data_IF_435335992468
#
_entry.id   IF_435335992468
#
_cell.length_a   1.000
_cell.length_b   1.000
_cell.length_c   1.000
_cell.angle_alpha   90.00
_cell.angle_beta   90.00
_cell.angle_gamma   90.00
#
_symmetry.space_group_name_H-M   'P 1'
#
loop_
_entity.id
_entity.type
_entity.pdbx_description
1 polymer ?
#
# COMPACT_ATOMS: atom_id res chain seq x y z
N UNK A 1 43.06 -23.29 13.51
CA UNK A 1 41.35 -23.04 14.05
C UNK A 1 40.67 -22.68 12.86
N UNK A 2 39.80 -23.65 12.60
CA UNK A 2 38.65 -23.71 11.14
C UNK A 2 37.47 -22.51 11.71
N UNK A 3 37.53 -21.42 10.72
CA UNK A 3 36.35 -20.73 10.90
C UNK A 3 35.54 -21.31 10.24
N UNK A 4 34.26 -21.75 11.48
CA UNK A 4 33.18 -22.00 10.69
C UNK A 4 32.14 -20.94 9.97
N UNK A 5 32.41 -20.91 8.75
CA UNK A 5 31.01 -20.25 8.08
C UNK A 5 29.76 -20.63 8.90
N UNK A 6 29.41 -19.77 9.48
CA UNK A 6 27.75 -19.57 9.93
C UNK A 6 27.12 -19.45 8.62
N UNK A 7 26.14 -20.78 7.88
CA UNK A 7 25.16 -20.24 6.80
C UNK A 7 24.41 -19.88 7.40
N UNK A 8 24.25 -18.57 7.84
CA UNK A 8 22.47 -18.27 7.92
C UNK A 8 21.79 -18.16 6.98
N UNK A 9 20.31 -18.78 6.72
CA UNK A 9 19.68 -19.36 6.40
C UNK A 9 19.23 -18.13 5.17
N UNK A 10 18.49 -18.47 4.02
CA UNK A 10 18.34 -17.74 3.00
C UNK A 10 17.24 -16.68 3.64
N UNK A 11 17.20 -15.65 3.29
CA UNK A 11 16.66 -14.32 3.48
C UNK A 11 15.06 -14.67 2.52
N UNK A 12 13.86 -14.33 3.80
CA UNK A 12 12.36 -14.61 2.70
C UNK A 12 11.31 -13.20 3.07
N UNK A 13 10.59 -13.67 2.29
CA UNK A 13 9.06 -13.19 2.42
C UNK A 13 8.20 -14.17 2.63
N UNK A 14 7.58 -14.16 3.70
CA UNK A 14 6.43 -15.66 3.86
C UNK A 14 5.59 -14.73 3.81
N UNK A 15 4.13 -15.05 3.05
CA UNK A 15 2.60 -14.45 2.71
C UNK A 15 1.76 -15.21 3.53
N UNK A 16 0.75 -15.07 4.35
CA UNK A 16 -0.07 -15.80 5.02
C UNK A 16 -1.32 -15.92 5.02
N UNK A 17 -2.21 -16.56 4.64
CA UNK A 17 -3.85 -16.06 4.74
C UNK A 17 -4.28 -16.87 5.92
N UNK A 18 -5.06 -16.25 6.87
CA UNK A 18 -5.19 -16.06 8.00
C UNK A 18 -7.03 -15.64 7.91
N UNK A 19 -7.16 -14.91 6.30
CA UNK A 19 -8.87 -14.60 6.42
C UNK A 19 -9.94 -15.99 6.58
N UNK A 20 -10.99 -15.92 6.45
CA UNK A 20 -12.02 -16.86 6.37
C UNK A 20 -11.88 -17.01 4.75
N UNK A 21 -11.76 -16.57 3.97
CA UNK A 21 -11.96 -17.02 2.23
C UNK A 21 -10.44 -17.08 1.48
N UNK A 22 -10.58 -18.00 0.79
CA UNK A 22 -8.95 -18.10 -0.24
C UNK A 22 -8.54 -16.32 -0.64
N UNK A 23 -7.43 -16.12 -0.19
CA UNK A 23 -6.49 -14.68 -1.19
C UNK A 23 -5.80 -15.66 -2.65
N UNK A 24 -5.40 -14.42 -3.66
CA UNK A 24 -4.45 -14.73 -4.30
C UNK A 24 -2.99 -13.77 -4.22
N UNK A 25 -2.24 -13.94 -4.16
CA UNK A 25 -0.91 -12.92 -3.75
C UNK A 25 -0.59 -12.51 -5.42
N UNK A 26 -0.54 -11.52 -5.28
CA UNK A 26 -0.08 -11.04 -6.29
C UNK A 26 1.24 -9.41 -6.36
N UNK A 27 2.18 -10.01 -6.85
CA UNK A 27 3.20 -8.81 -7.02
C UNK A 27 3.84 -8.33 -8.24
N UNK A 28 4.28 -7.15 -8.31
CA UNK A 28 5.08 -6.49 -9.02
C UNK A 28 6.43 -6.93 -9.89
N UNK A 29 6.27 -6.44 -10.76
CA UNK A 29 6.78 -7.94 -12.07
C UNK A 29 8.75 -7.86 -11.96
N UNK A 30 8.96 -7.48 -11.03
CA UNK A 30 10.39 -6.98 -10.86
C UNK A 30 10.73 -8.54 -9.89
N UNK A 31 9.79 -9.40 -8.56
CA UNK A 31 9.73 -10.15 -7.86
C UNK A 31 10.16 -11.10 -8.46
N UNK A 32 10.46 -12.61 -8.45
CA UNK A 32 10.81 -13.50 -9.23
C UNK A 32 9.71 -14.78 -8.11
N UNK A 33 9.31 -15.43 -8.65
CA UNK A 33 8.37 -16.73 -8.54
C UNK A 33 6.98 -16.43 -9.24
N UNK A 34 6.05 -17.23 -9.05
CA UNK A 34 4.61 -17.54 -9.33
C UNK A 34 4.25 -16.24 -8.94
N UNK A 35 2.97 -15.49 -9.42
CA UNK A 35 2.31 -14.91 -9.74
C UNK A 35 0.90 -15.00 -9.00
N UNK A 36 0.19 -14.55 -8.66
CA UNK A 36 -1.41 -15.09 -7.89
C UNK A 36 -1.56 -16.65 -7.54
N UNK A 37 -0.62 -16.36 -6.68
CA UNK A 37 -0.77 -17.78 -5.72
C UNK A 37 -1.69 -17.82 -4.44
N UNK A 38 -2.71 -18.80 -4.85
CA UNK A 38 -4.08 -19.26 -4.13
C UNK A 38 -3.47 -19.45 -3.10
N UNK A 39 -3.75 -18.67 -1.97
CA UNK A 39 -3.60 -19.74 -0.28
C UNK A 39 -4.85 -19.37 0.20
N UNK A 40 -5.44 -20.79 1.08
CA UNK A 40 -6.50 -21.09 1.42
C UNK A 40 -6.37 -20.28 2.80
N UNK A 41 -6.86 -20.73 3.60
CA UNK A 41 -7.17 -20.54 5.32
C UNK A 41 -5.80 -21.05 6.60
N UNK A 42 -5.25 -20.52 6.39
CA UNK A 42 -4.22 -21.05 7.10
C UNK A 42 -2.82 -21.32 6.07
N UNK A 43 -3.14 -21.44 5.45
CA UNK A 43 -1.92 -21.13 4.11
C UNK A 43 -0.44 -20.33 4.04
N UNK A 44 0.79 -21.02 3.33
CA UNK A 44 1.24 -19.43 3.31
C UNK A 44 2.04 -20.34 1.89
N UNK A 45 2.27 -19.01 1.11
CA UNK A 45 3.74 -19.38 0.35
C UNK A 45 4.93 -18.77 1.00
N UNK A 46 6.00 -18.66 0.85
CA UNK A 46 7.28 -18.07 0.82
C UNK A 46 8.15 -17.82 -0.44
N UNK A 47 8.34 -16.89 -0.89
CA UNK A 47 9.27 -16.26 -1.88
C UNK A 47 10.42 -16.26 -1.20
N UNK A 48 11.33 -16.38 -2.20
CA UNK A 48 12.63 -15.80 -1.89
C UNK A 48 13.36 -14.43 -2.51
N UNK A 49 14.11 -13.85 -1.42
CA UNK A 49 14.91 -12.14 -1.46
C UNK A 49 16.16 -12.65 -1.98
N UNK A 50 16.57 -12.16 -3.40
CA UNK A 50 17.89 -12.30 -3.81
C UNK A 50 18.76 -11.70 -2.94
N UNK A 51 20.13 -12.38 -3.03
CA UNK A 51 21.18 -11.74 -2.02
C UNK A 51 21.35 -10.82 -2.56
N UNK A 52 21.51 -10.66 -3.76
CA UNK A 52 21.75 -9.32 -4.57
C UNK A 52 21.06 -7.92 -4.21
N UNK A 53 19.97 -7.71 -3.30
CA UNK A 53 18.82 -7.21 -2.79
C UNK A 53 17.67 -7.11 -4.15
N UNK A 54 16.76 -6.46 -3.95
CA UNK A 54 15.34 -6.10 -4.34
C UNK A 54 14.84 -4.92 -4.14
N UNK A 55 14.56 -4.29 -5.19
CA UNK A 55 14.28 -2.83 -5.33
C UNK A 55 12.51 -2.34 -5.95
N UNK A 56 11.65 -1.63 -4.86
CA UNK A 56 10.59 -1.37 -5.09
C UNK A 56 9.78 -2.50 -5.75
N UNK A 57 9.47 -3.30 -4.83
CA UNK A 57 8.44 -4.50 -4.75
C UNK A 57 7.56 -4.26 -3.85
N UNK A 58 6.38 -5.06 -4.53
CA UNK A 58 4.93 -4.67 -4.08
C UNK A 58 4.20 -6.27 -4.18
N UNK A 59 3.72 -6.24 -3.08
CA UNK A 59 2.57 -7.42 -2.75
C UNK A 59 1.10 -6.69 -2.44
N UNK A 60 0.06 -7.63 -2.63
CA UNK A 60 -1.41 -7.76 -2.44
C UNK A 60 -2.06 -8.63 -2.46
N UNK A 61 -2.90 -8.84 -1.70
CA UNK A 61 -4.03 -9.84 -1.98
C UNK A 61 -5.35 -9.18 -2.99
N UNK A 62 -5.68 -10.54 -3.94
CA UNK A 62 -6.79 -10.48 -4.69
C UNK A 62 -8.27 -11.53 -4.01
N UNK A 63 -9.22 -10.99 -4.23
CA UNK A 63 -10.45 -12.01 -3.38
C UNK A 63 -11.02 -12.09 -4.48
N UNK A 64 -11.86 -12.68 -4.12
CA UNK A 64 -13.05 -13.69 -5.14
C UNK A 64 -12.60 -14.39 -6.38
N UNK A 65 -11.67 -14.68 -6.78
CA UNK A 65 -10.92 -14.46 -8.30
C UNK A 65 -11.49 -16.15 -8.32
N UNK A 66 -11.37 -16.38 -9.75
CA UNK A 66 -11.39 -17.73 -10.18
C UNK A 66 -9.84 -18.33 -9.51
N UNK A 67 -9.87 -20.08 -10.37
CA UNK A 67 -8.43 -20.54 -9.83
C UNK A 67 -7.88 -19.88 -10.17
N UNK A 68 -7.47 -19.10 -11.60
CA UNK A 68 -6.02 -18.62 -12.28
C UNK A 68 -5.46 -17.04 -11.27
N UNK A 69 -6.61 -16.61 -10.51
CA UNK A 69 -6.07 -15.68 -9.90
C UNK A 69 -7.21 -14.53 -10.73
N UNK A 70 -7.62 -14.36 -11.40
CA UNK A 70 -8.41 -13.47 -12.77
C UNK A 70 -9.66 -13.47 -12.54
N UNK A 71 -10.67 -12.45 -12.83
CA UNK A 71 -11.73 -11.95 -12.38
C UNK A 71 -12.43 -11.79 -11.08
N UNK A 72 -11.25 -11.46 -10.54
CA UNK A 72 -11.53 -10.85 -9.22
C UNK A 72 -12.87 -10.39 -8.83
N UNK A 73 -12.98 -10.03 -7.27
CA UNK A 73 -13.91 -9.36 -6.32
C UNK A 73 -12.61 -7.91 -6.46
N UNK A 74 -11.77 -8.25 -5.92
CA UNK A 74 -10.69 -7.40 -5.84
C UNK A 74 -9.40 -7.55 -6.38
N UNK A 75 -8.32 -7.10 -6.53
CA UNK A 75 -6.58 -7.21 -7.21
C UNK A 75 -6.48 -7.24 -7.97
N UNK A 76 -7.47 -7.02 -9.33
CA UNK A 76 -7.06 -6.45 -10.53
C UNK A 76 -7.13 -5.71 -11.06
N UNK A 77 -6.05 -4.63 -10.34
CA UNK A 77 -5.43 -3.28 -10.59
C UNK A 77 -4.67 -3.48 -11.55
N UNK A 78 -4.07 -4.73 -11.94
CA UNK A 78 -2.86 -4.73 -12.93
C UNK A 78 -3.11 -5.71 -13.82
N UNK A 79 -2.34 -5.46 -15.45
CA UNK A 79 -2.59 -5.94 -16.53
C UNK A 79 -2.55 -7.40 -16.34
N UNK A 80 -3.33 -8.57 -17.05
CA UNK A 80 -3.98 -8.46 -17.88
C UNK A 80 -5.37 -8.26 -17.16
N UNK A 81 -6.28 -7.02 -17.37
CA UNK A 81 -7.16 -6.99 -17.09
C UNK A 81 -8.85 -7.37 -16.98
N UNK A 82 -9.33 -7.83 -15.95
CA UNK A 82 -10.86 -7.91 -17.09
C UNK A 82 -11.52 -7.57 -17.82
N UNK A 83 -12.97 -7.89 -18.49
CA UNK A 83 -13.34 -7.05 -19.63
C UNK A 83 -13.69 -6.12 -19.31
N UNK A 84 -13.97 -5.21 -18.24
CA UNK A 84 -14.35 -4.16 -17.78
C UNK A 84 -13.54 -3.39 -17.89
N UNK A 85 -12.03 -3.71 -18.02
CA UNK A 85 -11.20 -2.47 -17.11
C UNK A 85 -10.47 -2.99 -16.24
N UNK A 86 -9.33 -2.38 -15.82
CA UNK A 86 -8.22 -2.92 -14.75
C UNK A 86 -9.24 -2.38 -13.36
N UNK A 87 -9.48 -3.05 -12.28
CA UNK A 87 -10.19 -2.79 -10.85
C UNK A 87 -9.04 -1.21 -10.43
N UNK A 88 -9.65 -0.56 -9.61
CA UNK A 88 -8.59 0.17 -8.70
C UNK A 88 -7.56 -0.30 -8.15
N UNK A 89 -6.86 0.44 -7.89
CA UNK A 89 -5.14 -0.16 -6.89
C UNK A 89 -5.61 -0.11 -5.54
N UNK A 90 -6.50 -0.65 -5.12
CA UNK A 90 -6.94 -0.32 -3.89
C UNK A 90 -6.76 -1.22 -2.66
N UNK A 91 -5.75 -2.02 -2.64
CA UNK A 91 -5.17 -3.08 -2.37
C UNK A 91 -4.49 -3.12 -0.93
N UNK A 92 -4.84 -3.53 0.15
CA UNK A 92 -3.50 -3.47 1.60
C UNK A 92 -2.21 -3.94 0.50
N UNK A 93 -1.64 -3.01 0.39
CA UNK A 93 -0.08 -3.67 -0.28
C UNK A 93 1.43 -3.50 1.22
N UNK A 94 1.66 -4.33 0.68
CA UNK A 94 3.16 -4.76 1.06
C UNK A 94 3.95 -3.71 0.42
N UNK A 95 5.01 -2.86 0.48
CA UNK A 95 5.84 -2.70 -0.44
C UNK A 95 7.39 -2.92 0.58
N UNK A 96 8.31 -3.39 -0.24
CA UNK A 96 9.86 -3.45 0.19
C UNK A 96 10.74 -2.97 -0.79
N UNK A 97 12.13 -2.76 -0.63
CA UNK A 97 13.47 -2.47 -1.02
C UNK A 97 13.92 -3.29 -0.52
N UNK A 98 14.59 -4.22 -0.87
CA UNK A 98 15.46 -5.47 -0.11
C UNK A 98 16.71 -4.76 -0.75
N UNK A 99 17.97 -4.40 0.62
CA UNK A 99 19.28 -4.23 0.02
C UNK A 99 19.92 -5.35 -0.09
N UNK A 100 20.91 -5.80 -0.44
CA UNK A 100 21.70 -6.44 -0.63
C UNK A 100 22.25 -6.97 0.27
N UNK A 101 22.26 -8.52 0.64
CA UNK A 101 22.92 -9.05 2.02
C UNK A 101 23.92 -8.86 2.20
N UNK A 102 24.32 -8.59 3.85
CA UNK A 102 25.56 -8.67 4.27
C UNK A 102 26.04 -7.01 3.69
N UNK A 103 25.53 -6.09 3.02
CA UNK A 103 25.77 -4.82 2.76
C UNK A 103 25.22 -3.65 3.97
N UNK A 104 25.83 -2.46 3.92
CA UNK A 104 25.65 -1.79 5.00
C UNK A 104 24.16 -0.85 4.51
N UNK A 105 23.99 -1.06 3.54
CA UNK A 105 22.49 -0.70 3.00
C UNK A 105 21.29 -0.97 3.80
N UNK A 106 20.39 -0.43 4.02
CA UNK A 106 18.76 -0.65 4.59
C UNK A 106 18.07 -1.34 3.94
N UNK A 107 17.21 -2.40 4.19
CA UNK A 107 15.71 -3.00 4.00
C UNK A 107 15.01 -1.96 3.96
N UNK A 108 14.17 -1.36 2.99
CA UNK A 108 13.02 -0.57 3.52
C UNK A 108 11.78 -1.25 3.53
N UNK A 109 11.07 -0.89 4.27
CA UNK A 109 9.83 -1.47 4.13
C UNK A 109 8.47 -0.69 4.79
N UNK A 110 7.12 -0.70 3.96
CA UNK A 110 5.76 0.33 4.78
C UNK A 110 4.69 -0.89 4.11
N UNK A 111 3.45 -0.51 4.73
CA UNK A 111 2.17 -1.28 4.76
C UNK A 111 1.71 0.38 3.97
N UNK A 112 1.14 0.16 2.52
CA UNK A 112 1.00 1.21 1.74
C UNK A 112 -0.70 1.17 1.41
N UNK A 113 -1.39 2.18 1.95
CA UNK A 113 -2.51 2.58 1.87
C UNK A 113 -2.82 3.87 1.45
N UNK A 114 -1.75 4.14 0.20
CA UNK A 114 -1.89 5.62 -0.18
C UNK A 114 -2.97 5.73 -0.98
N UNK A 115 -3.23 4.53 -1.84
CA UNK A 115 -4.72 4.24 -3.13
C UNK A 115 -5.15 3.83 -2.27
N UNK A 116 -5.91 3.34 -0.72
CA UNK A 116 -6.74 2.69 -0.21
C UNK A 116 -6.35 1.47 0.17
N UNK A 117 -7.65 0.44 0.94
CA UNK A 117 -7.53 -0.69 1.35
C UNK A 117 -8.10 -1.43 1.36
N UNK A 118 -7.98 -2.91 1.37
CA UNK A 118 -8.97 -4.16 1.32
C UNK A 118 -9.01 -4.68 2.09
N UNK A 119 -7.72 -5.26 3.01
CA UNK A 119 -7.69 -6.72 4.12
C UNK A 119 -7.05 -6.15 5.35
N UNK A 120 -7.15 -6.31 6.56
CA UNK A 120 -6.48 -6.26 7.56
C UNK A 120 -5.24 -7.36 7.31
N UNK A 121 -4.09 -6.61 7.65
CA UNK A 121 -2.49 -7.56 7.66
C UNK A 121 -1.75 -6.66 8.63
N UNK A 122 -0.89 -7.57 8.92
CA UNK A 122 0.72 -7.86 9.80
C UNK A 122 2.21 -7.77 8.83
N UNK A 123 2.60 -6.85 9.19
CA UNK A 123 3.82 -7.23 9.20
C UNK A 123 4.86 -7.22 10.43
N UNK A 124 5.51 -8.76 9.94
CA UNK A 124 6.68 -8.98 11.02
C UNK A 124 7.84 -9.27 10.22
N UNK A 125 9.30 -8.08 10.77
CA UNK A 125 10.20 -8.24 10.40
C UNK A 125 10.68 -9.66 11.07
N UNK A 126 12.14 -10.24 10.73
CA UNK A 126 12.47 -11.60 11.60
C UNK A 126 13.82 -11.74 10.89
N UNK A 127 14.55 -12.07 12.07
CA UNK A 127 16.32 -11.93 12.00
C UNK A 127 16.72 -11.22 12.68
N UNK A 128 18.23 -11.26 12.35
CA UNK A 128 19.10 -10.11 13.27
C UNK A 128 18.63 -8.06 12.59
N UNK A 129 18.45 -7.70 13.68
CA UNK A 129 17.63 -6.46 13.48
C UNK A 129 16.18 -6.30 13.50
N UNK A 130 15.72 -7.23 13.82
CA UNK A 130 14.02 -7.06 13.97
C UNK A 130 13.61 -6.75 15.19
N UNK A 131 12.65 -5.59 15.55
CA UNK A 131 12.53 -5.16 16.85
C UNK A 131 13.17 -4.61 17.34
N UNK A 132 13.90 -3.29 16.04
CA UNK A 132 15.48 -2.38 16.55
C UNK A 132 14.91 -1.20 15.71
N UNK A 133 15.41 -0.23 16.11
CA UNK A 133 14.85 0.87 15.63
C UNK A 133 13.59 1.26 15.23
N UNK A 134 13.44 1.88 14.00
CA UNK A 134 12.40 1.25 12.69
C UNK A 134 11.56 0.05 12.30
N UNK A 135 12.38 -0.93 12.78
CA UNK A 135 12.53 -2.08 12.41
C UNK A 135 11.31 -3.00 13.14
N UNK A 136 10.31 -2.35 12.85
CA UNK A 136 9.33 -2.76 14.12
C UNK A 136 8.18 -3.69 13.09
N UNK A 137 7.41 -4.52 14.36
CA UNK A 137 6.15 -5.07 13.79
C UNK A 137 5.15 -4.10 13.85
N UNK A 138 4.48 -3.70 12.06
CA UNK A 138 3.85 -2.66 12.01
C UNK A 138 2.43 -3.61 11.99
N UNK A 139 1.50 -3.61 12.87
CA UNK A 139 0.12 -3.81 12.64
C UNK A 139 -1.10 -3.37 12.06
N UNK A 140 -1.50 -4.07 10.84
CA UNK A 140 -2.86 -3.35 10.80
C UNK A 140 -3.76 -4.27 10.37
N UNK A 141 -4.12 -5.14 12.01
CA UNK A 141 -5.34 -5.73 12.36
C UNK A 141 -6.58 -5.21 12.17
N UNK A 142 -6.54 -3.88 13.07
CA UNK A 142 -7.49 -3.07 12.85
C UNK A 142 -8.07 -2.20 11.85
N UNK A 143 -7.74 -2.72 10.52
CA UNK A 143 -8.32 -1.74 9.33
C UNK A 143 -10.04 -2.39 8.76
N UNK A 144 -11.03 -1.83 9.05
CA UNK A 144 -12.26 -2.24 8.95
C UNK A 144 -12.87 -1.43 7.87
N UNK A 145 -13.45 -2.19 6.64
CA UNK A 145 -14.15 -1.72 5.58
C UNK A 145 -15.36 -0.96 6.49
N UNK A 146 -16.29 -0.77 7.64
CA UNK A 146 -17.18 -0.33 8.46
C UNK A 146 -16.46 1.17 9.07
N UNK A 147 -15.15 1.11 8.68
CA UNK A 147 -14.54 2.51 9.09
C UNK A 147 -14.27 3.61 7.69
N UNK A 148 -15.12 2.69 6.68
CA UNK A 148 -14.45 3.18 5.16
C UNK A 148 -15.25 4.52 4.81
N UNK A 149 -14.89 5.80 4.75
CA UNK A 149 -15.67 7.10 4.88
C UNK A 149 -17.08 7.47 3.68
N UNK A 150 -18.33 7.33 4.18
CA UNK A 150 -19.09 7.23 3.06
C UNK A 150 -19.92 8.87 2.66
N UNK A 151 -19.18 9.38 3.53
CA UNK A 151 -19.04 11.30 2.94
C UNK A 151 -18.28 11.67 3.25
N UNK A 152 -16.96 12.23 2.66
CA UNK A 152 -15.93 12.59 2.73
C UNK A 152 -15.84 13.67 1.88
N UNK A 153 -15.33 14.93 2.48
CA UNK A 153 -15.34 16.32 1.63
C UNK A 153 -14.02 16.34 1.26
N UNK A 154 -13.83 15.78 0.12
CA UNK A 154 -12.37 16.12 -0.87
C UNK A 154 -12.49 17.45 -1.12
N UNK A 155 -13.57 18.24 -0.96
CA UNK A 155 -12.90 19.62 -1.72
C UNK A 155 -12.65 20.61 -0.48
N UNK A 156 -12.24 19.90 0.62
CA UNK A 156 -11.44 20.92 1.73
C UNK A 156 -12.20 22.18 2.39
N UNK A 157 -13.59 22.07 2.01
CA UNK A 157 -14.35 23.33 2.32
C UNK A 157 -14.32 24.61 1.37
N UNK A 158 -13.29 24.51 0.39
CA UNK A 158 -12.71 25.27 -1.00
C UNK A 158 -13.83 24.97 -1.88
N UNK A 159 -14.59 23.85 -1.92
CA UNK A 159 -14.82 23.15 -3.50
C UNK A 159 -16.12 22.89 -2.80
N UNK A 160 -17.29 23.54 -3.12
CA UNK A 160 -18.43 22.44 -2.80
C UNK A 160 -18.86 21.30 -2.92
N UNK A 161 -18.85 21.14 -4.85
CA UNK A 161 -19.04 20.34 -5.48
C UNK A 161 -18.39 18.75 -5.16
N UNK A 162 -17.39 18.79 -4.14
CA UNK A 162 -16.83 17.51 -4.04
C UNK A 162 -16.64 17.03 -2.70
N UNK A 163 -17.62 18.28 -1.71
CA UNK A 163 -17.66 18.20 -0.41
C UNK A 163 -18.42 16.67 0.70
N UNK A 164 -18.97 15.63 -0.59
CA UNK A 164 -19.61 14.67 -0.26
C UNK A 164 -19.32 13.47 -1.45
N UNK A 165 -18.58 12.77 -0.43
CA UNK A 165 -17.95 12.16 -1.87
C UNK A 165 -18.01 10.27 -0.84
N UNK A 166 -18.90 9.09 -1.75
CA UNK A 166 -18.30 7.68 -1.04
C UNK A 166 -17.40 7.54 -1.61
N UNK A 167 -15.95 7.17 -0.58
CA UNK A 167 -15.08 6.48 -0.66
C UNK A 167 -14.97 4.68 -0.77
N UNK A 168 -16.14 4.10 -0.33
CA UNK A 168 -16.73 2.59 -0.19
C UNK A 168 -16.57 2.09 -1.56
N UNK A 169 -15.94 1.29 -2.19
CA UNK A 169 -16.17 0.20 -3.39
C UNK A 169 -16.42 -0.65 -2.68
N UNK A 170 -17.90 -0.75 -3.91
CA UNK A 170 -18.60 -2.12 -3.73
C UNK A 170 -18.82 -2.84 -5.15
N UNK A 171 -18.98 -4.33 -4.70
CA UNK A 171 -19.00 -5.23 -5.57
C UNK A 171 -20.32 -5.31 -6.73
N UNK A 172 -20.81 -5.72 -7.31
CA UNK A 172 -22.31 -5.48 -7.92
C UNK A 172 -23.45 -6.21 -7.41
N UNK A 173 -23.24 -6.41 -6.24
CA UNK A 173 -24.12 -6.77 -4.81
C UNK A 173 -24.74 -5.72 -4.25
N UNK A 174 -23.04 -4.26 -4.45
CA UNK A 174 -23.56 -3.53 -3.41
C UNK A 174 -22.77 -3.98 -2.24
N UNK A 175 -22.01 -4.57 -2.10
CA UNK A 175 -21.26 -4.90 -0.93
C UNK A 175 -20.57 -4.24 -0.94
N UNK A 176 -19.74 -3.88 0.26
CA UNK A 176 -18.15 -2.96 0.37
C UNK A 176 -17.52 -3.89 0.41
N UNK A 177 -16.35 -3.62 -0.78
CA UNK A 177 -15.07 -4.54 -0.51
C UNK A 177 -13.95 -4.10 -0.80
N UNK A 178 -14.18 -2.85 -0.44
CA UNK A 178 -12.89 -1.68 -0.20
C UNK A 178 -12.91 -0.78 -0.24
N UNK A 179 -12.13 0.29 0.51
CA UNK A 179 -11.66 1.73 0.39
C UNK A 179 -11.22 2.38 -0.36
N UNK A 180 -11.44 3.15 -0.95
CA UNK A 180 -10.46 4.23 -1.69
C UNK A 180 -9.48 5.23 -0.94
N UNK A 181 -8.58 5.25 -0.83
CA UNK A 181 -7.64 6.69 -0.37
C UNK A 181 -8.46 7.99 -1.28
N UNK A 182 -8.28 9.31 -0.18
CA UNK A 182 -8.64 10.19 -1.18
C UNK A 182 -8.24 10.56 -2.55
N UNK A 183 -6.78 10.36 -3.02
CA UNK A 183 -6.21 10.65 -4.04
C UNK A 183 -6.73 9.67 -5.37
N UNK A 184 -7.05 8.84 -4.44
CA UNK A 184 -7.30 7.60 -5.71
C UNK A 184 -9.02 7.72 -5.73
N UNK A 185 -9.82 8.33 -5.24
CA UNK A 185 -10.90 8.70 -5.83
C UNK A 185 -11.17 9.71 -6.57
N UNK A 186 -10.32 10.92 -5.84
CA UNK A 186 -10.01 12.09 -7.17
C UNK A 186 -9.41 11.42 -8.81
N UNK A 187 -8.00 10.75 -8.74
CA UNK A 187 -7.29 10.12 -10.17
C UNK A 187 -8.24 9.28 -11.21
N UNK A 188 -8.57 7.80 -10.46
CA UNK A 188 -9.65 6.86 -10.42
C UNK A 188 -10.25 7.45 -11.45
N UNK A 189 -10.19 6.75 -12.97
CA UNK A 189 -11.65 7.13 -13.96
C UNK A 189 -12.76 6.41 -13.20
N UNK A 190 -13.88 6.58 -13.56
CA UNK A 190 -15.38 6.33 -13.84
C UNK A 190 -15.01 5.04 -14.27
N UNK A 191 -15.92 3.96 -13.54
CA UNK A 191 -17.24 4.36 -12.55
C UNK A 191 -16.66 4.56 -11.17
N UNK A 192 -15.43 4.04 -10.39
CA UNK A 192 -15.00 3.90 -9.29
C UNK A 192 -14.54 5.30 -8.60
N UNK A 193 -13.97 6.66 -9.13
CA UNK A 193 -13.72 7.73 -9.26
C UNK A 193 -14.19 8.85 -10.00
N UNK A 194 -13.22 9.65 -10.06
CA UNK A 194 -13.95 11.44 -10.18
C UNK A 194 -13.19 11.23 -11.73
N UNK A 195 -12.05 10.29 -12.10
CA UNK A 195 -10.93 10.72 -13.26
C UNK A 195 -10.38 12.04 -13.58
N UNK A 196 -10.42 12.76 -12.18
CA UNK A 196 -9.63 14.26 -12.53
C UNK A 196 -8.01 14.46 -12.38
N UNK A 197 -7.34 15.16 -12.78
CA UNK A 197 -5.90 15.03 -12.70
C UNK A 197 -5.54 16.02 -11.31
N UNK A 198 -4.57 14.62 -10.65
CA UNK A 198 -4.11 15.40 -9.78
C UNK A 198 -3.31 16.71 -9.22
N UNK A 199 -2.99 17.31 -10.95
CA UNK A 199 -2.13 18.57 -10.60
C UNK A 199 -3.33 19.45 -10.50
N UNK A 200 -4.74 19.38 -10.52
CA UNK A 200 -5.93 20.29 -10.03
C UNK A 200 -6.09 20.35 -8.96
N UNK A 201 -6.38 21.20 -8.20
CA UNK A 201 -6.96 21.66 -6.76
C UNK A 201 -8.57 20.90 -6.85
N UNK A 202 -8.71 20.26 -6.06
CA UNK A 202 -8.10 19.45 -4.67
C UNK A 202 -6.96 18.96 -4.57
N UNK A 203 -7.20 18.14 -5.92
CA UNK A 203 -6.37 16.96 -6.42
C UNK A 203 -4.72 16.86 -5.46
N UNK A 204 -4.42 18.46 -6.07
CA UNK A 204 -3.11 18.49 -5.74
C UNK A 204 -2.83 18.37 -3.89
N UNK A 205 -3.79 18.62 -3.13
CA UNK A 205 -3.73 18.81 -1.66
C UNK A 205 -3.91 16.77 -1.15
N UNK A 206 -4.68 16.78 -2.41
CA UNK A 206 -5.61 15.21 -1.76
C UNK A 206 -4.36 14.03 -1.88
N UNK A 207 -3.49 13.87 -3.31
CA UNK A 207 -3.08 13.48 -3.93
C UNK A 207 -1.04 13.48 -3.52
N UNK A 208 -0.99 15.03 -3.60
CA UNK A 208 0.24 15.38 -2.93
C UNK A 208 1.78 14.72 -4.29
N UNK A 209 1.42 15.46 -5.53
CA UNK A 209 1.94 14.99 -6.94
C UNK A 209 3.28 14.96 -6.60
N UNK A 210 4.37 13.93 -7.08
CA UNK A 210 5.50 14.01 -7.45
C UNK A 210 5.91 12.77 -7.86
N UNK A 211 7.16 13.20 -8.45
CA UNK A 211 8.70 13.76 -8.06
C UNK A 211 8.75 15.51 -8.37
N UNK A 212 8.92 16.08 -7.39
CA UNK A 212 10.20 17.04 -7.79
C UNK A 212 11.36 17.74 -8.67
N UNK A 213 11.51 16.64 -10.21
CA UNK A 213 12.61 16.90 -10.56
C UNK A 213 12.70 18.01 -10.97
N UNK A 214 13.81 18.74 -10.36
CA UNK A 214 14.67 19.87 -10.76
C UNK A 214 15.40 19.78 -12.30
N UNK A 215 16.27 18.49 -12.75
CA UNK A 215 16.24 18.52 -13.74
C UNK A 215 15.62 18.22 -14.99
N UNK A 216 14.69 17.48 -14.76
CA UNK A 216 13.62 16.73 -15.49
C UNK A 216 12.58 17.64 -15.81
N UNK A 217 12.15 18.52 -14.91
CA UNK A 217 11.34 19.49 -14.95
C UNK A 217 9.92 18.97 -15.04
N UNK A 218 9.61 17.37 -15.21
CA UNK A 218 7.95 17.00 -15.03
C UNK A 218 7.11 17.45 -14.26
N UNK A 219 7.10 18.22 -13.29
CA UNK A 219 6.00 18.78 -12.01
C UNK A 219 7.31 19.37 -11.04
N UNK A 220 6.46 20.63 -10.58
CA UNK A 220 7.76 21.64 -9.77
C UNK A 220 6.49 22.06 -9.17
N UNK A 221 6.79 22.61 -7.97
CA UNK A 221 6.04 23.41 -7.03
C UNK A 221 5.43 25.12 -8.05
N UNK A 222 5.69 25.20 -8.90
CA UNK A 222 4.97 26.34 -9.43
C UNK A 222 4.17 25.85 -10.81
N UNK A 223 4.49 24.40 -10.84
CA UNK A 223 3.86 23.51 -12.06
C UNK A 223 3.10 22.34 -11.71
N UNK A 224 2.12 22.27 -10.55
CA UNK A 224 1.24 21.34 -9.99
C UNK A 224 2.20 20.30 -9.47
N UNK A 225 3.29 19.83 -8.61
CA UNK A 225 3.32 19.70 -8.03
C UNK A 225 3.06 20.31 -6.32
N UNK A 226 3.65 18.83 -5.10
CA UNK A 226 3.42 19.52 -3.69
C UNK A 226 4.46 18.61 -3.22
N UNK A 227 5.48 19.81 -2.46
CA UNK A 227 6.55 19.01 -1.22
C UNK A 227 5.82 18.08 -0.09
N UNK A 228 7.05 17.57 0.04
CA UNK A 228 6.31 16.57 1.21
C UNK A 228 5.74 17.80 2.56
N UNK A 229 6.91 18.52 2.85
CA UNK A 229 6.63 19.88 3.65
C UNK A 229 5.30 20.44 3.89
N UNK A 230 4.89 20.55 1.83
CA UNK A 230 3.74 21.46 2.48
C UNK A 230 2.25 20.56 1.90
N UNK A 231 2.59 18.53 1.79
CA UNK A 231 1.73 18.04 2.27
C UNK A 231 1.61 18.01 3.68
N UNK A 232 2.60 17.50 4.56
CA UNK A 232 2.27 17.55 5.85
C UNK A 232 1.83 18.78 6.52
N UNK A 233 1.30 19.79 5.82
CA UNK A 233 1.31 20.77 6.70
C UNK A 233 -0.24 20.96 7.41
N UNK A 234 -0.44 20.45 8.41
CA UNK A 234 -1.87 20.36 8.88
C UNK A 234 -2.31 22.03 9.52
N UNK A 235 -0.95 22.93 9.51
CA UNK A 235 -1.73 24.46 9.22
C UNK A 235 -2.26 24.79 8.15
N UNK A 236 -2.28 24.16 7.34
CA UNK A 236 -3.23 24.46 5.74
C UNK A 236 -4.59 23.30 5.90
N UNK A 237 -5.35 24.08 6.22
CA UNK A 237 -7.18 23.08 6.01
C UNK A 237 -7.39 22.99 5.15
N UNK A 238 -6.52 22.73 3.79
CA UNK A 238 -6.50 21.84 2.46
C UNK A 238 -6.10 20.37 2.55
N UNK A 239 -4.87 20.36 3.63
CA UNK A 239 -3.91 18.98 3.72
C UNK A 239 -4.58 17.91 3.67
N UNK A 240 -4.05 16.79 3.30
CA UNK A 240 -5.20 15.71 3.08
C UNK A 240 -5.17 14.92 4.54
N UNK A 241 -4.06 15.48 5.62
CA UNK A 241 -4.23 14.98 7.27
C UNK A 241 -5.29 15.55 7.58
N UNK A 242 -6.17 16.02 7.08
CA UNK A 242 -7.30 16.77 7.45
C UNK A 242 -8.83 15.44 7.39
N UNK A 243 -8.53 15.04 6.05
CA UNK A 243 -9.70 13.96 5.66
C UNK A 243 -9.85 12.87 6.69
N UNK A 244 -11.04 12.63 6.64
CA UNK A 244 -11.82 11.24 7.75
C UNK A 244 -11.18 10.43 7.00
N UNK A 245 -10.81 10.17 6.06
CA UNK A 245 -9.94 9.00 5.83
C UNK A 245 -8.47 8.75 5.98
N UNK A 246 -7.74 9.77 6.28
CA UNK A 246 -6.59 9.70 7.09
C UNK A 246 -6.82 9.45 8.37
N UNK A 247 -7.55 10.56 9.02
CA UNK A 247 -7.41 10.52 10.38
C UNK A 247 -7.98 8.58 11.11
N UNK A 248 -8.70 8.42 9.99
CA UNK A 248 -9.38 7.14 10.15
C UNK A 248 -8.01 6.08 10.30
N UNK A 249 -7.01 6.31 9.37
CA UNK A 249 -6.13 5.28 9.46
C UNK A 249 -5.37 5.41 10.09
N UNK A 250 -4.92 6.54 10.40
CA UNK A 250 -3.89 6.74 12.09
C UNK A 250 -4.42 6.44 12.91
N UNK A 251 -5.99 6.24 13.14
CA UNK A 251 -6.23 5.32 14.26
C UNK A 251 -6.27 3.31 14.04
N UNK A 252 -6.66 3.15 12.59
CA UNK A 252 -6.64 2.02 12.90
C UNK A 252 -5.60 1.17 12.38
N UNK A 253 -4.28 1.47 11.60
CA UNK A 253 -3.17 1.61 11.27
C UNK A 253 -1.98 2.44 11.40
N UNK A 254 -1.32 2.64 12.68
CA UNK A 254 -0.20 3.89 12.19
C UNK A 254 0.45 4.01 11.95
N UNK A 255 0.82 2.72 12.01
CA UNK A 255 2.60 2.54 11.13
C UNK A 255 2.23 2.20 9.84
N UNK A 256 1.72 2.37 9.25
CA UNK A 256 1.21 2.28 7.47
C UNK A 256 1.25 3.88 6.65
N UNK A 257 1.50 4.08 5.83
CA UNK A 257 1.46 4.59 4.68
C UNK A 257 -0.26 4.98 4.56
N UNK A 258 -0.59 6.10 5.09
CA UNK A 258 -2.15 6.86 4.86
C UNK A 258 -2.02 7.12 3.32
N UNK A 259 -1.24 8.25 2.90
CA UNK A 259 -1.15 9.09 1.64
C UNK A 259 0.61 9.15 1.38
N UNK A 260 1.07 10.01 0.10
CA UNK A 260 2.36 9.84 -0.37
C UNK A 260 3.27 10.02 0.18
N UNK A 261 3.33 11.23 1.76
CA UNK A 261 4.13 11.56 2.39
C UNK A 261 4.23 11.47 3.52
N UNK A 262 3.45 10.06 3.81
CA UNK A 262 3.24 9.83 5.50
C UNK A 262 4.49 8.87 6.14
N UNK A 263 5.50 9.62 5.81
CA UNK A 263 6.74 8.68 6.36
C UNK A 263 7.36 8.61 7.60
N UNK A 264 6.45 9.31 8.38
CA UNK A 264 6.33 9.24 9.47
C UNK A 264 5.96 8.54 10.24
N UNK A 265 4.87 8.02 9.75
CA UNK A 265 4.32 6.97 10.24
C UNK A 265 4.27 5.63 9.91
N UNK A 266 5.02 5.58 8.24
CA UNK A 266 4.90 4.16 7.59
C UNK A 266 6.23 4.03 7.00
N UNK A 267 7.01 4.49 7.42
CA UNK A 267 8.35 4.01 6.53
C UNK A 267 9.24 3.24 7.46
N UNK A 268 9.45 2.11 7.19
CA UNK A 268 10.33 1.19 8.21
C UNK A 268 11.60 1.05 7.75
N UNK A 269 13.12 0.49 8.33
CA UNK A 269 14.14 0.71 7.93
C UNK A 269 14.72 -0.86 8.83
N UNK A 270 15.07 -1.98 8.45
CA UNK A 270 15.83 -2.92 8.78
C UNK A 270 16.95 -2.89 7.86
N UNK A 271 17.86 -4.13 9.17
CA UNK A 271 19.02 -4.87 8.29
C UNK A 271 18.96 -5.51 7.03
N UNK A 272 20.14 -5.46 6.29
CA UNK A 272 20.13 -6.15 4.94
C UNK A 272 19.93 -7.47 5.52
N UNK A 273 19.86 -8.06 6.56
CA UNK A 273 19.69 -9.44 6.83
C UNK A 273 17.97 -10.08 6.87
N UNK A 274 17.41 -9.16 7.13
CA UNK A 274 16.28 -8.97 8.00
C UNK A 274 15.07 -9.87 6.80
N UNK A 275 14.68 -11.02 7.40
CA UNK A 275 13.20 -11.58 6.65
C UNK A 275 11.86 -11.01 7.26
N UNK A 276 10.60 -11.57 6.44
CA UNK A 276 9.77 -10.66 6.34
C UNK A 276 8.34 -11.99 6.40
N UNK A 277 7.00 -11.41 7.11
CA UNK A 277 5.98 -12.73 7.70
C UNK A 277 4.93 -11.31 7.27
N UNK A 278 4.32 -11.73 6.36
CA UNK A 278 2.96 -10.52 6.00
C UNK A 278 1.81 -11.95 6.15
N UNK A 279 1.00 -11.73 7.31
CA UNK A 279 -0.30 -12.19 7.55
C UNK A 279 -1.54 -11.42 7.12
N UNK A 280 -2.25 -11.90 6.42
CA UNK A 280 -3.72 -11.20 5.72
C UNK A 280 -4.87 -12.07 7.35
N UNK A 281 -5.96 -11.11 7.44
CA UNK A 281 -6.70 -11.00 8.29
C UNK A 281 -5.85 -11.66 9.80
N UNK A 282 -4.83 -11.43 10.50
CA UNK A 282 -4.28 -11.55 11.82
C UNK A 282 -5.16 -11.93 12.63
#
# INVERSE_FOLDING_TARGET
MSGGSTSGGARTLRIVNNCAEPIWVAHSTNVQGPQNVKLTRGAAYTYDVPEGGLSATRFWPKTGCDEGGRNCTTGDSVAPCPAGGCQPPIESKFEATFAPRGSAAQTWYNLSQVDGYTLPFKVVPRGAGAEQGSCITSDCSGLSLAQCPGDEDLGNGQFPAYAHQDLRVRDRNGVVVGCMAPCKKWNYPAPWGLGQPESADPGLHLCCPTPIDPATGQCTAANACMTSDACRNTADPRSVEHTEYVLRMHRMCPTAYSYAYDDAAGLHACSSETSFEVTFCP
#
